data_IF_976549508723
#
_entry.id   IF_976549508723
#
_cell.length_a   1.000
_cell.length_b   1.000
_cell.length_c   1.000
_cell.angle_alpha   90.00
_cell.angle_beta   90.00
_cell.angle_gamma   90.00
#
_symmetry.space_group_name_H-M   'P 1'
#
loop_
_entity.id
_entity.type
_entity.pdbx_description
1 polymer ?
#
# COMPACT_ATOMS: atom_id res chain seq x y z
N UNK A 1 -40.79 54.85 9.87
CA UNK A 1 -41.05 53.56 8.63
C UNK A 1 -39.57 53.12 8.00
N UNK A 2 -38.76 54.34 8.69
CA UNK A 2 -37.33 53.50 8.22
C UNK A 2 -36.35 52.83 8.54
N UNK A 3 -36.41 52.57 10.28
CA UNK A 3 -35.98 51.84 11.12
C UNK A 3 -36.23 50.43 11.25
N UNK A 4 -37.75 49.90 10.43
CA UNK A 4 -37.68 48.70 10.67
C UNK A 4 -37.28 48.41 9.02
N UNK A 5 -37.32 49.36 8.11
CA UNK A 5 -36.38 48.35 6.65
C UNK A 5 -34.69 48.25 7.39
N UNK A 6 -34.54 49.26 7.84
CA UNK A 6 -32.48 48.73 7.94
C UNK A 6 -32.65 47.13 8.75
N UNK A 7 -33.62 47.45 10.01
CA UNK A 7 -33.66 46.12 10.75
C UNK A 7 -33.88 44.55 9.85
N UNK A 8 -34.55 45.03 8.58
CA UNK A 8 -34.22 43.72 7.81
C UNK A 8 -33.48 43.89 6.69
N UNK A 9 -32.98 44.73 6.19
CA UNK A 9 -31.95 44.71 5.26
C UNK A 9 -30.62 43.86 6.21
N UNK A 10 -30.25 43.92 7.54
CA UNK A 10 -29.12 44.03 8.27
C UNK A 10 -28.96 42.36 8.60
N UNK A 11 -30.71 41.79 8.77
CA UNK A 11 -31.15 40.80 8.63
C UNK A 11 -31.03 39.61 7.67
N UNK A 12 -31.43 40.14 6.52
CA UNK A 12 -31.31 39.41 5.84
C UNK A 12 -29.50 39.46 4.60
N UNK A 13 -28.68 40.35 4.73
CA UNK A 13 -27.52 40.67 4.58
C UNK A 13 -26.48 39.26 5.82
N UNK A 14 -26.92 39.22 6.65
CA UNK A 14 -26.92 38.65 7.97
C UNK A 14 -27.11 36.80 7.38
N UNK A 15 -28.54 36.75 6.85
CA UNK A 15 -28.57 35.10 6.17
C UNK A 15 -27.48 35.08 4.98
N UNK A 16 -27.79 36.02 3.89
CA UNK A 16 -27.02 35.43 2.97
C UNK A 16 -25.35 34.75 3.13
N UNK A 17 -24.92 35.90 4.23
CA UNK A 17 -23.52 35.76 4.75
C UNK A 17 -23.30 34.40 4.89
N UNK A 18 -24.41 33.38 6.20
CA UNK A 18 -23.84 32.94 6.70
C UNK A 18 -24.77 31.52 5.90
N UNK A 19 -25.06 31.84 4.96
CA UNK A 19 -25.34 30.63 3.86
C UNK A 19 -23.87 30.91 2.95
N UNK A 20 -23.40 31.64 2.68
CA UNK A 20 -22.15 31.66 1.93
C UNK A 20 -20.66 31.27 2.87
N UNK A 21 -21.18 30.96 4.05
CA UNK A 21 -19.61 30.66 4.77
C UNK A 21 -20.12 28.91 5.06
N UNK A 22 -21.52 28.46 5.29
CA UNK A 22 -21.78 26.92 5.29
C UNK A 22 -21.71 26.38 3.32
N UNK A 23 -21.77 27.47 3.02
CA UNK A 23 -21.50 26.25 0.97
C UNK A 23 -19.77 26.38 1.41
N UNK A 24 -18.91 27.30 1.65
CA UNK A 24 -17.55 27.29 1.74
C UNK A 24 -16.92 26.35 2.71
N UNK A 25 -17.51 26.07 3.74
CA UNK A 25 -17.47 25.19 4.52
C UNK A 25 -17.52 23.55 4.22
N UNK A 26 -18.77 23.32 3.76
CA UNK A 26 -19.33 21.92 3.67
C UNK A 26 -18.18 21.74 2.11
N UNK A 27 -17.80 22.85 1.13
CA UNK A 27 -17.23 22.35 0.09
C UNK A 27 -15.87 21.88 0.62
N UNK A 28 -15.57 22.52 1.36
CA UNK A 28 -13.68 22.09 2.15
C UNK A 28 -14.36 20.84 2.62
N UNK A 29 -14.69 20.39 3.42
CA UNK A 29 -14.95 19.20 4.39
C UNK A 29 -15.37 18.17 3.13
N UNK A 30 -16.02 18.10 2.21
CA UNK A 30 -16.76 17.48 1.09
C UNK A 30 -14.93 16.87 -0.09
N UNK A 31 -14.50 18.15 -0.23
CA UNK A 31 -13.51 17.57 -0.64
C UNK A 31 -12.00 17.30 0.27
N UNK A 32 -11.86 17.28 1.07
CA UNK A 32 -10.87 16.91 2.21
C UNK A 32 -11.24 15.16 2.79
N UNK A 33 -12.84 14.98 2.67
CA UNK A 33 -13.30 13.90 3.42
C UNK A 33 -13.07 12.61 1.54
N UNK A 34 -13.33 13.49 0.26
CA UNK A 34 -13.04 12.59 -0.81
C UNK A 34 -11.66 12.25 -0.79
N UNK A 35 -10.72 13.16 0.04
CA UNK A 35 -9.33 13.09 -0.35
C UNK A 35 -8.76 11.75 0.28
N UNK A 36 -8.89 12.06 1.71
CA UNK A 36 -9.38 11.23 2.94
C UNK A 36 -9.25 9.57 2.31
N UNK A 37 -10.81 9.64 2.15
CA UNK A 37 -11.17 8.42 1.33
C UNK A 37 -10.17 7.52 0.07
N UNK A 38 -9.97 8.39 -0.86
CA UNK A 38 -8.88 7.87 -1.96
C UNK A 38 -7.63 7.34 -0.99
N UNK A 39 -7.44 8.31 -0.08
CA UNK A 39 -5.68 7.78 0.51
C UNK A 39 -6.27 6.55 1.74
N UNK A 40 -7.27 6.33 2.16
CA UNK A 40 -7.53 5.23 2.81
C UNK A 40 -8.00 3.85 1.80
N UNK A 41 -8.47 3.94 0.78
CA UNK A 41 -8.56 3.39 -0.14
C UNK A 41 -6.79 2.72 -0.72
N UNK A 42 -6.40 3.03 -1.05
CA UNK A 42 -5.12 3.14 -1.65
C UNK A 42 -4.27 2.28 -0.62
N UNK A 43 -4.09 3.07 0.74
CA UNK A 43 -3.62 2.60 2.02
C UNK A 43 -4.02 0.76 2.20
N UNK A 44 -5.82 0.44 1.71
CA UNK A 44 -6.25 -0.82 1.79
C UNK A 44 -5.67 -1.37 0.38
N UNK A 45 -5.80 -1.37 -0.04
CA UNK A 45 -5.35 -1.96 -1.43
C UNK A 45 -3.77 -2.15 -1.52
N UNK A 46 -2.69 -1.56 -1.24
CA UNK A 46 -1.57 -1.58 -0.80
C UNK A 46 -1.43 -2.71 0.49
N UNK A 47 -2.04 -2.70 1.74
CA UNK A 47 -2.04 -3.47 2.97
C UNK A 47 -2.44 -5.04 2.18
N UNK A 48 -3.90 -5.04 1.42
CA UNK A 48 -3.68 -6.23 0.81
C UNK A 48 -3.06 -6.98 -0.01
N UNK A 49 -2.37 -6.19 -1.31
CA UNK A 49 -1.62 -6.51 -2.00
C UNK A 49 -0.44 -7.22 -1.41
N UNK A 50 0.35 -6.16 -0.55
CA UNK A 50 1.26 -6.87 0.42
C UNK A 50 1.13 -8.31 1.50
N UNK A 51 -0.23 -8.47 1.87
CA UNK A 51 -0.53 -9.81 2.19
C UNK A 51 -0.44 -10.88 1.46
N UNK A 52 -1.18 -10.49 0.28
CA UNK A 52 -0.91 -11.89 -1.26
C UNK A 52 0.45 -11.97 -1.60
N UNK A 53 1.30 -10.92 -1.47
CA UNK A 53 2.73 -11.19 -1.70
C UNK A 53 3.26 -11.61 -0.88
N UNK A 54 3.20 -11.54 0.50
CA UNK A 54 3.43 -12.65 1.35
C UNK A 54 3.33 -13.60 1.77
N UNK A 55 1.65 -14.35 1.47
CA UNK A 55 1.38 -15.32 1.21
C UNK A 55 1.94 -16.63 0.26
N UNK A 56 1.86 -15.60 -1.23
CA UNK A 56 3.34 -16.42 -2.55
C UNK A 56 4.38 -16.38 -2.70
N UNK A 57 5.12 -15.44 -1.25
CA UNK A 57 6.31 -15.77 -0.84
C UNK A 57 6.65 -16.91 -0.31
N UNK A 58 5.48 -17.26 0.54
CA UNK A 58 5.54 -18.54 2.00
C UNK A 58 5.30 -19.59 0.90
N UNK A 59 4.29 -19.56 -0.45
CA UNK A 59 4.29 -20.59 -0.98
C UNK A 59 4.99 -21.05 -1.53
N UNK A 60 5.93 -20.08 -2.50
CA UNK A 60 7.18 -20.17 -3.13
C UNK A 60 8.25 -20.88 -2.26
N UNK A 61 8.34 -19.79 -1.32
CA UNK A 61 9.59 -20.51 -0.28
C UNK A 61 9.48 -22.36 0.46
N UNK A 62 8.10 -22.76 0.86
CA UNK A 62 8.05 -24.20 1.39
C UNK A 62 8.30 -25.36 0.43
N UNK A 63 7.74 -24.55 -0.98
CA UNK A 63 7.81 -25.58 -2.53
C UNK A 63 9.31 -25.59 -3.00
N UNK A 64 10.51 -24.87 -2.85
CA UNK A 64 11.27 -24.79 -3.08
C UNK A 64 12.34 -25.92 -3.63
N UNK A 65 11.62 -27.52 -2.32
CA UNK A 65 12.54 -28.38 -3.07
C UNK A 65 11.44 -29.37 -3.58
N UNK A 66 10.42 -28.87 -4.56
CA UNK A 66 9.26 -29.34 -4.76
C UNK A 66 8.93 -29.41 -6.13
N UNK A 67 8.59 -30.69 -6.61
CA UNK A 67 7.90 -30.38 -8.43
C UNK A 67 7.11 -29.18 -8.42
N UNK A 68 6.35 -29.15 -7.74
CA UNK A 68 5.24 -28.03 -7.90
C UNK A 68 5.82 -26.46 -7.70
N UNK A 69 6.97 -26.45 -7.47
CA UNK A 69 7.79 -25.02 -7.73
C UNK A 69 7.66 -24.20 -8.93
N UNK A 70 7.57 -25.06 -10.05
CA UNK A 70 7.05 -24.21 -11.33
C UNK A 70 5.87 -23.29 -11.55
N UNK A 71 4.79 -24.43 -10.97
CA UNK A 71 3.55 -24.17 -11.07
C UNK A 71 3.28 -22.79 -10.51
N UNK A 72 4.12 -22.49 -8.84
CA UNK A 72 4.23 -21.31 -7.89
C UNK A 72 4.61 -20.77 -8.64
N UNK A 73 5.91 -20.69 -9.25
CA UNK A 73 6.42 -19.43 -9.91
C UNK A 73 5.69 -18.82 -11.16
N UNK A 74 5.05 -19.33 -12.19
CA UNK A 74 4.24 -19.13 -12.58
C UNK A 74 2.97 -18.30 -12.02
N UNK A 75 2.03 -18.75 -10.96
CA UNK A 75 1.41 -18.07 -10.42
C UNK A 75 2.04 -16.39 -9.66
N UNK A 76 3.09 -16.77 -8.82
CA UNK A 76 3.83 -15.89 -8.38
C UNK A 76 3.91 -14.23 -9.80
N UNK A 77 4.60 -14.94 -11.23
CA UNK A 77 4.93 -14.25 -11.98
C UNK A 77 3.28 -13.58 -12.71
N UNK A 78 2.54 -14.21 -13.13
CA UNK A 78 0.97 -13.94 -13.23
C UNK A 78 0.50 -12.66 -12.37
N UNK A 79 0.93 -12.86 -10.76
CA UNK A 79 0.18 -12.23 -9.66
C UNK A 79 1.03 -10.55 -9.75
N UNK A 80 2.47 -11.01 -10.08
CA UNK A 80 3.40 -9.54 -10.16
C UNK A 80 2.74 -8.87 -11.17
N UNK A 81 2.48 -9.03 -12.60
CA UNK A 81 2.13 -8.77 -13.66
C UNK A 81 0.97 -7.36 -13.09
N UNK A 82 -0.09 -8.21 -12.42
CA UNK A 82 -1.37 -7.64 -12.20
C UNK A 82 -0.76 -6.55 -10.76
N UNK A 83 -0.29 -6.66 -10.24
CA UNK A 83 -0.43 -6.37 -8.46
C UNK A 83 0.84 -5.41 -8.38
N UNK A 84 1.97 -5.15 -9.36
CA UNK A 84 3.33 -5.21 -8.92
C UNK A 84 3.66 -3.50 -8.93
N UNK A 85 2.72 -2.84 -9.44
CA UNK A 85 2.50 -1.49 -8.75
C UNK A 85 2.19 -0.75 -7.71
N UNK A 86 2.08 -1.85 -7.06
CA UNK A 86 1.69 -1.38 -5.02
C UNK A 86 2.36 -1.77 -4.23
N UNK A 87 3.63 -2.27 -5.05
CA UNK A 87 4.59 -2.81 -3.83
C UNK A 87 5.38 -1.51 -4.10
N UNK A 88 6.53 -1.56 -2.97
CA UNK A 88 7.32 -0.60 -2.90
C UNK A 88 8.84 -1.03 -3.82
N UNK A 89 9.14 0.42 -4.57
CA UNK A 89 10.07 -0.46 -5.49
C UNK A 89 11.36 -1.74 -5.53
N UNK A 90 11.89 -1.73 -3.82
CA UNK A 90 12.67 -2.65 -3.67
C UNK A 90 11.88 -4.24 -3.70
N UNK A 91 10.93 -4.13 -2.93
CA UNK A 91 9.95 -5.40 -2.85
C UNK A 91 9.81 -5.69 -4.78
N UNK A 92 9.24 -4.63 -4.89
CA UNK A 92 8.83 -4.99 -6.41
C UNK A 92 9.65 -6.08 -7.53
N UNK A 93 11.34 -5.05 -7.75
CA UNK A 93 12.19 -5.54 -8.06
C UNK A 93 12.59 -7.02 -7.66
N UNK A 94 12.77 -7.08 -6.09
CA UNK A 94 13.84 -8.29 -5.43
C UNK A 94 12.19 -9.49 -5.69
N UNK A 95 10.65 -9.29 -5.56
CA UNK A 95 9.72 -10.36 -5.99
C UNK A 95 10.19 -11.20 -7.60
N UNK A 96 9.92 -9.83 -8.70
CA UNK A 96 10.32 -10.19 -9.78
C UNK A 96 11.83 -11.27 -9.89
N UNK A 97 12.84 -10.83 -9.29
CA UNK A 97 14.00 -11.42 -8.89
C UNK A 97 13.98 -12.82 -8.47
N UNK A 98 13.65 -13.22 -7.76
CA UNK A 98 13.34 -14.47 -6.80
C UNK A 98 12.33 -15.54 -7.38
N UNK A 99 10.66 -14.83 -8.35
CA UNK A 99 10.09 -15.37 -9.11
C UNK A 99 10.79 -16.36 -10.00
N UNK A 100 11.79 -15.74 -10.71
CA UNK A 100 12.97 -16.11 -11.23
C UNK A 100 13.63 -17.04 -10.95
N UNK A 101 14.42 -16.64 -9.91
CA UNK A 101 15.57 -17.62 -9.50
C UNK A 101 15.07 -18.68 -8.64
N UNK A 102 13.72 -18.60 -8.16
CA UNK A 102 12.89 -19.99 -7.81
C UNK A 102 13.41 -21.52 -8.50
N UNK A 103 12.97 -21.04 -9.80
CA UNK A 103 12.78 -22.35 -10.91
C UNK A 103 14.38 -22.52 -10.81
N UNK A 104 15.30 -21.81 -11.27
CA UNK A 104 16.82 -21.86 -11.11
C UNK A 104 17.48 -22.66 -9.98
N UNK A 105 16.91 -22.45 -8.97
CA UNK A 105 17.20 -23.21 -7.41
C UNK A 105 16.74 -24.77 -7.65
N UNK A 106 15.67 -24.99 -8.08
CA UNK A 106 15.49 -26.64 -8.23
C UNK A 106 16.35 -27.32 -8.96
N UNK A 107 16.45 -26.52 -10.13
CA UNK A 107 17.37 -27.24 -11.29
C UNK A 107 18.37 -27.28 -11.00
N UNK A 108 19.27 -26.58 -10.16
CA UNK A 108 20.83 -26.58 -9.71
C UNK A 108 20.64 -27.90 -8.61
N UNK A 109 22.34 -28.48 -9.71
CA UNK A 109 22.76 -29.33 -9.10
C UNK A 109 23.23 -29.51 -7.56
N UNK A 110 23.40 -30.38 -6.75
CA UNK A 110 23.92 -30.38 -5.32
C UNK A 110 24.96 -29.85 -5.36
N UNK A 111 26.04 -30.06 -6.09
CA UNK A 111 27.41 -29.20 -6.11
C UNK A 111 27.62 -27.48 -6.24
N UNK A 112 26.57 -27.27 -6.92
CA UNK A 112 26.85 -25.68 -7.06
C UNK A 112 26.27 -24.89 -5.44
N UNK A 113 27.05 -25.14 -4.53
CA UNK A 113 26.09 -25.06 -3.06
C UNK A 113 26.60 -23.28 -2.57
N UNK A 114 27.66 -22.52 -3.50
CA UNK A 114 27.59 -21.41 -3.22
C UNK A 114 26.87 -20.71 -4.19
N UNK A 115 25.95 -21.29 -5.49
CA UNK A 115 24.78 -20.84 -5.98
C UNK A 115 23.73 -20.83 -5.56
N UNK A 116 23.45 -22.09 -4.79
CA UNK A 116 21.78 -22.45 -4.34
C UNK A 116 22.05 -21.48 -2.93
N UNK A 117 22.80 -21.67 -2.17
CA UNK A 117 23.05 -20.63 -1.03
C UNK A 117 22.67 -19.07 -1.27
N UNK A 118 23.23 -18.85 -2.51
CA UNK A 118 22.88 -17.14 -3.08
C UNK A 118 21.51 -16.97 -3.58
N UNK A 119 21.05 -17.91 -4.15
CA UNK A 119 19.59 -18.00 -4.16
C UNK A 119 18.65 -18.15 -2.88
N UNK A 120 18.58 -18.76 -2.40
CA UNK A 120 18.19 -19.21 -1.31
C UNK A 120 17.85 -18.64 -0.14
N UNK A 121 19.16 -17.22 -0.36
CA UNK A 121 19.01 -16.15 0.49
C UNK A 121 18.16 -15.18 0.00
N UNK A 122 18.05 -14.85 -1.70
CA UNK A 122 17.37 -13.80 -1.98
C UNK A 122 16.23 -14.12 -2.10
N UNK A 123 15.74 -15.38 -2.05
CA UNK A 123 14.14 -15.56 -1.87
C UNK A 123 13.53 -15.29 -0.31
N UNK A 124 14.36 -15.73 0.38
CA UNK A 124 14.29 -15.41 1.76
C UNK A 124 14.05 -14.23 2.06
N UNK A 125 15.08 -13.25 2.02
CA UNK A 125 15.15 -11.88 1.61
C UNK A 125 13.74 -11.02 1.49
N UNK A 126 13.20 -11.75 0.36
CA UNK A 126 12.13 -11.15 0.00
C UNK A 126 10.83 -11.34 0.62
N UNK A 127 10.55 -11.82 1.64
CA UNK A 127 10.04 -11.93 3.30
C UNK A 127 9.94 -11.06 4.14
N UNK A 128 11.40 -10.85 4.30
CA UNK A 128 11.83 -9.48 4.86
C UNK A 128 11.26 -8.06 4.41
N UNK A 129 11.51 -7.77 2.67
CA UNK A 129 11.49 -6.74 2.39
C UNK A 129 9.78 -6.97 2.45
N UNK A 130 8.65 -7.25 2.18
CA UNK A 130 7.12 -7.31 2.06
C UNK A 130 6.78 -7.26 3.84
N UNK A 131 8.13 -7.63 4.65
CA UNK A 131 7.16 -7.17 5.74
C UNK A 131 7.24 -6.13 6.07
N UNK A 132 8.83 -5.40 5.84
CA UNK A 132 9.10 -3.55 5.92
C UNK A 132 8.33 -3.08 4.67
N UNK A 133 7.69 -3.19 3.77
CA UNK A 133 6.80 -2.63 2.86
C UNK A 133 5.34 -2.26 3.68
N UNK A 134 5.36 -2.83 4.57
CA UNK A 134 3.91 -2.48 5.47
C UNK A 134 4.12 -2.08 6.93
N UNK A 135 5.65 -2.33 7.04
CA UNK A 135 5.76 -1.54 8.38
C UNK A 135 4.95 -0.20 9.01
N UNK A 136 3.96 0.15 9.67
CA UNK A 136 3.33 1.00 10.02
C UNK A 136 4.67 2.11 10.87
N UNK A 137 4.80 3.50 10.97
CA UNK A 137 5.14 4.05 11.95
C UNK A 137 4.13 3.97 13.13
N UNK A 138 5.26 3.61 14.21
CA UNK A 138 3.72 3.15 15.53
C UNK A 138 2.90 4.34 15.98
N UNK A 139 2.06 4.04 16.28
CA UNK A 139 0.94 4.61 16.69
C UNK A 139 1.75 5.63 18.06
N UNK A 140 1.85 6.54 17.53
CA UNK A 140 2.40 7.36 18.78
C UNK A 140 3.37 8.52 18.64
N UNK A 141 4.29 8.13 17.40
CA UNK A 141 5.10 8.82 17.63
C UNK A 141 5.48 9.94 17.03
N UNK A 142 4.57 10.71 16.13
CA UNK A 142 4.62 11.14 14.76
C UNK A 142 3.44 12.46 15.37
N UNK A 143 2.52 12.13 16.13
CA UNK A 143 1.40 12.43 16.64
C UNK A 143 2.16 13.36 17.85
N UNK A 144 3.60 13.24 18.26
CA UNK A 144 3.38 13.87 19.43
C UNK A 144 4.46 15.23 19.13
N UNK A 145 5.10 14.77 17.68
CA UNK A 145 6.06 15.96 17.24
C UNK A 145 5.36 17.07 16.67
N UNK A 146 3.54 17.18 16.43
CA UNK A 146 2.91 18.09 15.70
C UNK A 146 2.64 19.36 16.70
N UNK A 147 3.05 18.81 18.01
CA UNK A 147 2.46 19.34 19.29
C UNK A 147 3.10 19.96 19.91
N UNK A 148 5.06 20.26 19.28
CA UNK A 148 5.80 21.19 20.25
C UNK A 148 6.53 21.81 19.46
#
# INVERSE_FOLDING_TARGET
MSVNLWIAIIGFAGTILGVIITIKVQFTIAKTDRTSQFRLAALEKRLEIHQEAYSLWREMFFNLHNESIHEVAYKCQEWWYNNCLYLDPKTRKTFKKATLEVSDFYQLNKEDKELKRKLFNNIERLGVLIEQGVDLPPVGEEAIKEIK
#
